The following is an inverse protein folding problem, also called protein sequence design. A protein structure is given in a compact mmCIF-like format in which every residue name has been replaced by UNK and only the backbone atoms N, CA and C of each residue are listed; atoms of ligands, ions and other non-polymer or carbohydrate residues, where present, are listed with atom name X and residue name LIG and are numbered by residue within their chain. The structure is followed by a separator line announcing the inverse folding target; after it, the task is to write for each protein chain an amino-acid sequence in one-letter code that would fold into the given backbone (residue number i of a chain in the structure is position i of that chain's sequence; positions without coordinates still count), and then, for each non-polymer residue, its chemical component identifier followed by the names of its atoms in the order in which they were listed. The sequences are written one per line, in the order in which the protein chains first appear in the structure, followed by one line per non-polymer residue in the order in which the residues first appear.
data_IF_543607750132
#
_entry.id   IF_543607750132
#
_cell.length_a   1.000
_cell.length_b   1.000
_cell.length_c   1.000
_cell.angle_alpha   90.00
_cell.angle_beta   90.00
_cell.angle_gamma   90.00
#
_symmetry.space_group_name_H-M   'P 1'
#
loop_
_entity.id
_entity.type
_entity.pdbx_description
1 polymer ?
#
# COMPACT_ATOMS: atom_id res chain seq x y z
N UNK A 1 6.69 -2.92 -24.57
CA UNK A 1 7.44 -1.29 -24.12
C UNK A 1 8.03 -1.33 -22.77
N UNK A 2 9.12 -1.81 -22.84
CA UNK A 2 9.95 -1.27 -21.69
C UNK A 2 10.29 0.06 -21.53
N UNK A 3 9.77 0.83 -20.70
CA UNK A 3 9.98 2.02 -20.16
C UNK A 3 11.56 2.40 -19.33
N UNK A 4 12.02 3.26 -20.40
CA UNK A 4 13.25 3.33 -19.65
C UNK A 4 13.40 3.80 -18.20
N UNK A 5 13.21 4.09 -17.52
CA UNK A 5 12.80 4.78 -16.57
C UNK A 5 14.22 5.53 -16.18
N UNK A 6 13.46 6.81 -16.17
CA UNK A 6 15.45 8.25 -16.23
C UNK A 6 15.10 7.99 -14.95
N UNK A 7 16.64 7.79 -14.07
CA UNK A 7 17.06 8.01 -12.53
C UNK A 7 16.68 9.91 -12.37
N UNK A 8 15.79 9.31 -11.49
CA UNK A 8 15.13 10.75 -11.02
C UNK A 8 16.01 11.03 -9.33
N UNK A 9 16.38 12.29 -9.13
CA UNK A 9 17.01 13.16 -7.92
C UNK A 9 16.18 12.68 -6.17
N UNK A 10 17.18 11.73 -5.88
CA UNK A 10 16.52 11.82 -4.40
C UNK A 10 17.43 12.86 -3.76
N UNK A 11 17.37 14.13 -3.02
CA UNK A 11 17.60 14.91 -1.77
C UNK A 11 17.50 15.25 -1.07
N UNK A 12 18.13 14.92 0.56
CA UNK A 12 17.54 14.98 1.70
C UNK A 12 18.72 15.69 2.62
N UNK A 13 18.45 16.91 3.59
CA UNK A 13 19.74 16.80 4.47
C UNK A 13 19.34 16.18 5.80
N UNK A 14 20.59 15.64 6.39
CA UNK A 14 20.09 14.78 7.36
C UNK A 14 21.28 15.42 8.22
N UNK A 15 21.08 15.04 9.41
CA UNK A 15 22.11 15.42 11.20
C UNK A 15 23.15 14.38 10.75
N UNK A 16 24.53 14.77 11.20
CA UNK A 16 25.52 14.25 10.93
C UNK A 16 25.77 12.98 11.60
N UNK A 17 24.76 12.31 13.00
CA UNK A 17 24.50 11.38 14.07
C UNK A 17 23.86 10.22 12.85
N UNK A 18 22.73 10.55 12.23
CA UNK A 18 22.10 9.91 11.42
C UNK A 18 22.58 9.50 10.33
N UNK A 19 24.00 10.23 9.58
CA UNK A 19 24.86 10.10 8.87
C UNK A 19 25.75 8.93 9.01
N UNK A 20 26.24 8.59 10.24
CA UNK A 20 26.74 7.60 10.75
C UNK A 20 26.34 6.71 11.20
N UNK A 21 25.32 6.63 11.46
CA UNK A 21 24.40 5.57 11.51
C UNK A 21 24.22 4.57 10.15
N UNK A 22 23.59 5.28 9.00
CA UNK A 22 23.04 5.17 8.17
C UNK A 22 24.80 4.49 7.32
N UNK A 23 25.61 5.48 7.32
CA UNK A 23 27.13 4.51 6.88
C UNK A 23 27.19 3.24 7.55
N UNK A 24 27.43 3.11 8.56
CA UNK A 24 27.76 1.70 9.26
C UNK A 24 26.55 0.85 8.71
N UNK A 25 25.76 1.02 8.88
CA UNK A 25 24.70 0.24 8.17
C UNK A 25 24.97 -0.57 7.14
N UNK A 26 25.22 0.47 5.83
CA UNK A 26 25.86 0.32 4.47
C UNK A 26 26.66 -0.56 5.06
N UNK A 27 27.94 -0.72 5.54
CA UNK A 27 29.20 -1.03 5.86
C UNK A 27 29.07 -2.15 6.27
N UNK A 28 28.33 -2.25 7.24
CA UNK A 28 27.83 -3.98 7.84
C UNK A 28 27.07 -4.82 6.46
N UNK A 29 26.54 -3.80 5.77
CA UNK A 29 25.61 -4.89 4.55
C UNK A 29 26.46 -5.33 3.54
N UNK A 30 27.99 -4.41 3.39
CA UNK A 30 28.23 -4.29 2.37
C UNK A 30 28.21 -3.70 0.86
N UNK A 31 27.33 -2.39 1.29
CA UNK A 31 26.59 -1.89 0.59
C UNK A 31 27.12 -0.20 -0.09
N UNK A 32 27.40 0.28 -0.92
CA UNK A 32 27.63 1.89 -0.45
C UNK A 32 26.14 2.57 0.31
N UNK A 33 26.86 3.66 0.68
CA UNK A 33 25.23 4.39 1.34
C UNK A 33 24.60 4.33 0.65
N UNK A 34 24.15 4.84 -0.65
CA UNK A 34 23.58 5.32 -1.39
C UNK A 34 22.45 4.04 -1.67
N UNK A 35 22.86 2.99 -1.88
CA UNK A 35 22.59 1.79 -2.45
C UNK A 35 22.20 1.33 -0.91
N UNK A 36 22.08 1.57 -0.49
CA UNK A 36 21.82 1.32 1.47
C UNK A 36 20.30 2.09 1.81
N UNK A 37 20.64 3.12 1.50
CA UNK A 37 18.82 3.94 1.53
C UNK A 37 18.19 3.69 0.56
N UNK A 38 18.60 3.76 -0.56
CA UNK A 38 17.44 3.82 -1.72
C UNK A 38 16.95 2.35 -1.56
N UNK A 39 17.76 1.05 -1.20
CA UNK A 39 16.87 -0.27 -0.91
C UNK A 39 15.74 -0.67 0.90
N UNK A 40 16.80 0.76 1.48
CA UNK A 40 16.06 0.48 3.05
C UNK A 40 14.67 1.22 3.03
N UNK A 41 14.55 2.70 1.77
CA UNK A 41 13.37 3.46 1.57
C UNK A 41 12.17 2.92 0.80
N UNK A 42 12.89 1.92 -0.81
CA UNK A 42 12.07 1.26 -1.08
C UNK A 42 11.14 0.44 -0.02
N UNK A 43 11.75 -0.60 0.65
CA UNK A 43 11.59 -1.60 1.56
C UNK A 43 10.46 -1.41 2.45
N UNK A 44 10.68 0.04 3.21
CA UNK A 44 9.78 0.54 4.45
C UNK A 44 8.76 1.52 3.62
N UNK A 45 8.97 1.84 2.07
CA UNK A 45 7.39 2.30 1.40
C UNK A 45 6.53 1.15 1.15
N UNK A 46 7.54 0.16 0.68
CA UNK A 46 6.46 -1.15 0.49
C UNK A 46 5.60 -1.83 1.38
N UNK A 47 6.41 -1.72 2.54
CA UNK A 47 5.63 -2.52 3.76
C UNK A 47 4.41 -1.22 4.42
N UNK A 48 4.68 0.30 4.42
CA UNK A 48 3.71 1.06 4.52
C UNK A 48 2.55 0.66 3.60
N UNK A 49 2.74 0.26 2.25
CA UNK A 49 1.83 0.48 1.19
C UNK A 49 1.01 -0.51 1.36
N UNK A 50 1.35 -1.75 1.77
CA UNK A 50 1.06 -2.94 1.62
C UNK A 50 0.14 -3.12 3.23
N UNK A 51 0.73 -2.45 4.27
CA UNK A 51 -0.12 -2.35 5.48
C UNK A 51 -1.20 -1.82 5.26
N UNK A 52 -1.44 -0.58 4.81
CA UNK A 52 -2.43 0.70 4.24
C UNK A 52 -3.63 -0.25 3.37
N UNK A 53 -3.03 -0.73 2.26
CA UNK A 53 -3.73 -1.46 0.78
C UNK A 53 -4.08 -2.74 1.00
N UNK A 54 -3.52 -3.54 1.94
CA UNK A 54 -3.73 -5.10 1.99
C UNK A 54 -4.45 -5.45 2.86
N UNK A 55 -5.41 -5.89 2.57
CA UNK A 55 -6.57 -6.57 3.70
C UNK A 55 -5.76 -8.08 3.88
N UNK A 56 -5.53 -8.42 5.24
CA UNK A 56 -4.91 -10.02 5.15
C UNK A 56 -5.96 -10.72 5.33
N UNK A 57 -6.26 -11.64 5.01
CA UNK A 57 -7.67 -12.33 5.82
C UNK A 57 -6.99 -13.91 6.35
N UNK A 58 -7.44 -14.42 7.24
CA UNK A 58 -7.68 -15.86 7.82
C UNK A 58 -8.06 -16.50 6.34
N UNK A 59 -7.69 -18.29 6.51
CA UNK A 59 -8.01 -19.04 5.77
C UNK A 59 -9.79 -19.02 5.69
N UNK A 60 -10.10 -18.89 7.08
CA UNK A 60 -11.71 -18.70 7.08
C UNK A 60 -12.27 -17.44 6.63
N UNK A 61 -11.92 -16.59 6.76
CA UNK A 61 -12.44 -15.10 6.37
C UNK A 61 -11.86 -15.77 4.22
N UNK A 62 -11.05 -16.02 4.42
CA UNK A 62 -10.89 -15.81 2.87
C UNK A 62 -11.87 -16.77 2.43
N UNK A 63 -12.40 -18.01 2.59
CA UNK A 63 -13.18 -18.80 2.15
C UNK A 63 -14.50 -18.03 2.18
N UNK A 64 -14.84 -17.44 3.60
CA UNK A 64 -16.21 -16.75 3.28
C UNK A 64 -16.33 -15.42 2.29
N UNK A 65 -15.22 -14.96 2.19
CA UNK A 65 -15.10 -14.19 1.15
C UNK A 65 -15.22 -14.87 -0.07
N UNK A 66 -14.55 -15.44 -0.40
CA UNK A 66 -14.53 -16.36 -1.72
C UNK A 66 -15.96 -17.16 -2.03
N UNK A 67 -16.33 -17.26 -1.18
CA UNK A 67 -18.31 -17.88 -1.37
C UNK A 67 -19.12 -16.58 -1.50
N UNK A 68 -18.95 -15.36 -0.73
CA UNK A 68 -19.81 -14.43 -0.79
C UNK A 68 -19.52 -13.52 -2.43
N UNK A 69 -18.85 -13.99 -2.88
CA UNK A 69 -17.67 -13.40 -4.50
C UNK A 69 -18.72 -14.60 -4.94
N UNK A 70 -18.55 -16.07 -4.73
CA UNK A 70 -19.13 -16.97 -5.86
C UNK A 70 -20.73 -16.65 -6.31
N UNK A 71 -21.34 -16.80 -4.85
CA UNK A 71 -22.52 -17.00 -4.77
C UNK A 71 -22.64 -15.59 -3.92
N UNK A 72 -23.35 -14.45 -4.33
CA UNK A 72 -23.65 -13.19 -4.02
C UNK A 72 -25.03 -13.65 -3.85
N UNK A 73 -25.46 -13.10 -2.36
CA UNK A 73 -26.71 -13.26 -1.84
C UNK A 73 -27.36 -11.67 -2.27
N UNK A 74 -28.89 -11.90 -2.32
CA UNK A 74 -29.53 -10.60 -2.79
C UNK A 74 -29.31 -9.78 -1.66
N UNK A 75 -29.65 -8.94 -2.03
CA UNK A 75 -29.63 -7.10 -1.38
C UNK A 75 -30.51 -7.10 -0.28
N UNK A 76 -30.73 -7.17 1.02
CA UNK A 76 -31.63 -6.79 1.96
C UNK A 76 -32.31 -5.81 1.95
N UNK A 77 -33.43 -5.79 2.53
CA UNK A 77 -34.67 -4.78 2.51
C UNK A 77 -33.39 -3.23 3.11
N UNK A 78 -32.97 -3.22 3.94
CA UNK A 78 -32.30 -1.94 4.17
C UNK A 78 -31.09 -1.47 3.24
N UNK A 79 -30.48 -2.22 2.48
CA UNK A 79 -29.74 -2.03 1.11
C UNK A 79 -30.26 -1.32 0.16
N UNK A 80 -31.77 -2.01 0.05
CA UNK A 80 -32.75 -1.79 -1.08
C UNK A 80 -33.03 -0.32 -0.79
N UNK A 81 -33.29 0.41 0.54
CA UNK A 81 -33.62 1.52 0.96
C UNK A 81 -33.10 2.83 0.82
N UNK A 82 -31.51 1.97 0.95
CA UNK A 82 -30.55 2.88 1.38
C UNK A 82 -30.10 3.06 -0.08
N UNK A 83 -30.04 2.31 -1.19
CA UNK A 83 -29.78 2.58 -2.53
C UNK A 83 -30.81 3.33 -3.37
N UNK A 84 -31.87 3.42 -3.26
CA UNK A 84 -33.35 4.14 -3.40
C UNK A 84 -33.25 5.55 -3.00
N UNK A 85 -32.72 5.62 -1.83
CA UNK A 85 -33.23 7.14 -1.38
C UNK A 85 -30.99 7.64 -2.22
N UNK A 86 -30.32 7.07 -2.26
CA UNK A 86 -28.75 7.71 -3.02
C UNK A 86 -29.61 7.50 -4.42
N UNK A 87 -30.17 7.30 -5.11
CA UNK A 87 -30.72 7.93 -6.63
C UNK A 87 -31.36 8.78 -6.30
N UNK A 88 -32.04 8.91 -5.67
CA UNK A 88 -33.48 10.01 -5.03
C UNK A 88 -32.02 11.26 -4.99
N UNK A 89 -31.41 11.29 -4.28
CA UNK A 89 -30.13 12.48 -3.96
C UNK A 89 -29.56 12.86 -4.65
N UNK A 90 -28.99 11.88 -6.00
CA UNK A 90 -28.33 12.01 -7.24
C UNK A 90 -29.12 12.60 -8.40
N UNK A 91 -30.37 12.54 -8.58
CA UNK A 91 -31.43 12.91 -9.50
C UNK A 91 -31.81 14.06 -9.37
N UNK A 92 -31.93 14.86 -7.76
CA UNK A 92 -32.51 15.89 -7.95
C UNK A 92 -31.43 17.86 -7.61
N UNK A 93 -30.07 16.81 -8.17
CA UNK A 93 -29.21 17.56 -8.45
C UNK A 93 -28.79 18.10 -9.94
#
# INVERSE_FOLDING_TARGET
MTTQSKPERFAARLPADVKELLQRAADLSGRSLTDFVIESARAAATATIREREVMRLSVEDSRCLAEALINPAPPNQTLRVAHDDYRRFTQAE
#
